data_IF_142690347433
#
_entry.id   IF_142690347433
#
_cell.length_a   1.000
_cell.length_b   1.000
_cell.length_c   1.000
_cell.angle_alpha   90.00
_cell.angle_beta   90.00
_cell.angle_gamma   90.00
#
_symmetry.space_group_name_H-M   'P 1'
#
loop_
_entity.id
_entity.type
_entity.pdbx_description
1 polymer ?
#
# COMPACT_ATOMS: atom_id res chain seq x y z
N UNK A 1 -3.31 -9.98 40.85
CA UNK A 1 -2.41 -8.67 40.11
C UNK A 1 -2.29 -9.11 39.03
N UNK A 2 -1.45 -9.90 37.86
CA UNK A 2 -0.62 -10.29 37.16
C UNK A 2 -1.83 -10.33 36.03
N UNK A 3 -2.58 -11.33 36.28
CA UNK A 3 -3.98 -10.79 35.39
C UNK A 3 -4.88 -9.88 34.82
N UNK A 4 -4.94 -8.83 35.66
CA UNK A 4 -5.63 -7.94 36.26
C UNK A 4 -4.58 -6.48 35.17
N UNK A 5 -3.63 -6.51 34.89
CA UNK A 5 -2.40 -5.63 34.75
C UNK A 5 -2.83 -5.52 33.20
N UNK A 6 -2.69 -4.65 32.64
CA UNK A 6 -2.73 -4.66 31.16
C UNK A 6 -1.65 -5.21 30.43
N UNK A 7 -0.71 -5.25 31.36
CA UNK A 7 0.59 -6.16 30.76
C UNK A 7 1.34 -6.61 32.48
N UNK A 8 1.23 -7.95 32.55
CA UNK A 8 1.44 -8.67 33.47
C UNK A 8 3.01 -8.97 33.35
N UNK A 9 3.98 -9.03 34.04
CA UNK A 9 5.69 -9.38 33.83
C UNK A 9 5.89 -10.09 35.30
N UNK A 10 6.65 -11.71 34.72
CA UNK A 10 7.07 -12.26 36.04
C UNK A 10 8.69 -12.34 35.60
N UNK A 11 9.00 -12.90 36.50
CA UNK A 11 10.74 -13.25 36.65
C UNK A 11 10.88 -14.57 36.14
N UNK A 12 11.79 -15.12 35.05
CA UNK A 12 12.37 -16.26 34.92
C UNK A 12 12.54 -17.60 36.36
N UNK A 13 12.94 -17.39 37.14
CA UNK A 13 12.57 -17.34 38.82
C UNK A 13 11.54 -17.79 39.13
N UNK A 14 10.91 -17.54 38.76
CA UNK A 14 9.09 -17.22 39.42
C UNK A 14 8.79 -18.57 39.50
N UNK A 15 7.39 -18.48 40.07
CA UNK A 15 6.58 -19.95 40.31
C UNK A 15 5.86 -19.54 38.76
N UNK A 16 5.77 -21.48 38.46
CA UNK A 16 4.92 -21.55 37.36
C UNK A 16 3.43 -20.97 36.89
N UNK A 17 2.94 -21.10 38.42
CA UNK A 17 1.89 -19.81 38.24
C UNK A 17 1.75 -18.65 38.14
N UNK A 18 2.82 -18.21 38.32
CA UNK A 18 3.27 -16.70 38.09
C UNK A 18 3.39 -16.52 36.52
N UNK A 19 4.09 -17.43 36.40
CA UNK A 19 5.02 -17.38 34.60
C UNK A 19 3.50 -17.92 33.67
N UNK A 20 2.83 -18.54 34.38
CA UNK A 20 1.47 -19.15 33.01
C UNK A 20 0.32 -17.65 33.69
N UNK A 21 0.42 -17.08 34.51
CA UNK A 21 -0.64 -15.39 34.67
C UNK A 21 -0.04 -14.46 34.25
N UNK A 22 1.11 -14.48 33.73
CA UNK A 22 1.68 -13.71 33.24
C UNK A 22 2.01 -13.21 31.12
N UNK A 23 1.81 -11.78 30.85
CA UNK A 23 2.05 -12.01 29.51
C UNK A 23 3.54 -11.86 29.16
N UNK A 24 4.32 -11.45 29.74
CA UNK A 24 6.10 -11.96 29.49
C UNK A 24 6.75 -12.08 30.38
N UNK A 25 7.65 -12.96 30.22
CA UNK A 25 8.42 -13.48 31.17
C UNK A 25 9.96 -13.21 31.46
N UNK A 26 10.69 -13.06 31.96
CA UNK A 26 11.82 -12.12 32.03
C UNK A 26 12.66 -13.16 32.25
N UNK A 27 13.55 -14.11 31.46
CA UNK A 27 14.63 -15.01 31.00
C UNK A 27 15.59 -14.85 31.97
N UNK A 28 16.29 -13.77 32.21
CA UNK A 28 17.19 -13.10 32.73
C UNK A 28 17.12 -12.49 33.98
N UNK A 29 16.22 -12.80 34.24
CA UNK A 29 15.65 -11.91 35.88
C UNK A 29 16.32 -10.42 35.51
N UNK A 30 16.51 -9.72 35.19
CA UNK A 30 16.69 -8.20 35.14
C UNK A 30 15.71 -7.43 34.51
N UNK A 31 15.05 -6.64 35.49
CA UNK A 31 14.42 -5.77 35.20
C UNK A 31 14.52 -4.55 34.33
N UNK A 32 15.86 -4.06 33.75
CA UNK A 32 16.43 -3.38 32.68
C UNK A 32 16.23 -3.74 31.65
N UNK A 33 15.67 -5.48 31.11
CA UNK A 33 15.17 -5.67 30.08
C UNK A 33 13.94 -5.51 29.70
N UNK A 34 12.86 -4.71 30.47
CA UNK A 34 11.35 -4.21 30.77
C UNK A 34 11.88 -3.14 29.33
N UNK A 35 12.90 -2.16 29.73
CA UNK A 35 13.17 -0.94 28.81
C UNK A 35 13.79 -1.84 27.62
N UNK A 36 14.13 -2.36 27.56
CA UNK A 36 14.72 -3.14 26.14
C UNK A 36 13.82 -3.65 25.44
N UNK A 37 12.32 -4.41 26.10
CA UNK A 37 11.09 -4.61 25.36
C UNK A 37 10.26 -3.85 25.49
N UNK A 38 10.37 -2.69 25.86
CA UNK A 38 8.99 -1.41 25.52
C UNK A 38 9.83 -0.91 24.24
N UNK A 39 11.18 -0.75 23.91
CA UNK A 39 11.79 0.05 22.94
C UNK A 39 11.44 -1.16 21.67
N UNK A 40 12.07 -2.45 21.84
CA UNK A 40 11.54 -3.16 20.70
C UNK A 40 9.92 -3.07 20.32
N UNK A 41 8.97 -2.94 21.38
CA UNK A 41 7.69 -3.02 21.12
C UNK A 41 7.40 -1.77 20.80
N UNK A 42 7.71 -0.76 21.39
CA UNK A 42 7.58 0.34 20.60
C UNK A 42 7.85 0.63 18.53
N UNK A 43 9.10 0.13 18.56
CA UNK A 43 10.04 -0.06 17.04
C UNK A 43 8.91 -1.01 16.36
N UNK A 44 8.49 -2.15 16.74
CA UNK A 44 7.76 -3.29 15.95
C UNK A 44 6.06 -2.28 15.60
N UNK A 45 5.42 -1.92 16.68
CA UNK A 45 4.15 -0.94 16.40
C UNK A 45 4.52 0.20 14.96
N UNK A 46 5.95 1.04 15.36
CA UNK A 46 6.39 1.99 14.23
C UNK A 46 6.26 1.09 13.48
N UNK A 47 6.95 0.46 13.08
CA UNK A 47 7.12 -0.64 11.59
C UNK A 47 5.62 -1.00 11.20
N UNK A 48 4.87 -1.66 12.34
CA UNK A 48 3.66 -2.67 11.70
C UNK A 48 2.32 -0.94 11.45
N UNK A 49 2.54 0.30 11.32
CA UNK A 49 2.35 1.22 11.03
C UNK A 49 2.54 1.95 9.94
N UNK A 50 3.55 1.44 9.59
CA UNK A 50 4.04 2.54 8.53
C UNK A 50 3.79 1.57 7.44
N UNK A 51 3.79 -0.04 7.24
CA UNK A 51 3.42 -1.37 6.35
C UNK A 51 1.87 -1.29 6.38
N UNK A 52 1.15 -1.28 7.54
CA UNK A 52 -0.60 -0.69 7.32
C UNK A 52 -0.47 0.34 6.29
N UNK A 53 -0.27 1.50 6.51
CA UNK A 53 -0.04 2.96 5.85
C UNK A 53 -0.10 2.73 4.17
N UNK A 54 1.43 1.88 3.75
CA UNK A 54 1.93 1.62 2.83
C UNK A 54 0.46 1.04 1.74
N UNK A 55 0.04 -0.26 2.47
CA UNK A 55 -0.76 -0.90 2.37
C UNK A 55 -2.07 -0.04 1.84
N UNK A 56 -2.43 0.75 2.42
CA UNK A 56 -3.88 1.03 3.02
C UNK A 56 -3.67 2.23 1.40
N UNK A 57 -2.13 2.71 1.07
CA UNK A 57 -2.24 3.81 -0.05
C UNK A 57 -2.45 3.15 -1.29
N UNK A 58 -1.69 2.63 -1.52
CA UNK A 58 -1.69 1.32 -2.67
C UNK A 58 -2.58 0.81 -3.15
N UNK A 59 -3.46 0.29 -2.38
CA UNK A 59 -5.17 -0.21 -2.70
C UNK A 59 -6.12 0.56 -3.35
N UNK A 60 -5.63 2.08 -2.78
CA UNK A 60 -6.63 2.80 -2.68
C UNK A 60 -6.50 3.29 -4.31
N UNK A 61 -5.56 3.20 -4.51
CA UNK A 61 -4.47 3.76 -5.87
C UNK A 61 -5.16 2.94 -6.70
N UNK A 62 -5.16 1.62 -7.05
CA UNK A 62 -5.68 0.82 -7.54
C UNK A 62 -7.61 0.92 -7.75
N UNK A 63 -8.05 0.80 -6.53
CA UNK A 63 -9.48 1.15 -6.81
C UNK A 63 -9.55 1.92 -7.39
N UNK A 64 -9.17 3.37 -7.12
CA UNK A 64 -9.22 4.72 -8.13
C UNK A 64 -8.50 4.47 -9.57
N UNK A 65 -7.89 3.80 -9.95
CA UNK A 65 -7.89 3.64 -10.84
C UNK A 65 -8.88 2.55 -11.84
N UNK A 66 -9.37 1.61 -10.93
CA UNK A 66 -10.43 0.45 -12.15
C UNK A 66 -11.93 1.37 -11.71
N UNK A 67 -12.07 2.22 -10.68
CA UNK A 67 -12.95 3.16 -10.91
C UNK A 67 -13.14 4.43 -12.13
N UNK A 68 -11.80 4.88 -12.41
CA UNK A 68 -11.61 5.81 -13.55
C UNK A 68 -11.96 5.06 -14.62
N UNK A 69 -11.70 4.14 -15.01
CA UNK A 69 -11.21 3.09 -16.16
C UNK A 69 -12.62 2.94 -16.77
N UNK A 70 -14.01 2.30 -15.41
CA UNK A 70 -14.96 2.39 -16.25
C UNK A 70 -15.91 3.06 -15.45
N UNK A 71 -15.75 4.36 -15.19
CA UNK A 71 -16.30 6.03 -15.28
C UNK A 71 -15.96 6.56 -16.43
N UNK A 72 -14.86 6.43 -17.25
CA UNK A 72 -14.88 7.15 -18.16
C UNK A 72 -14.85 6.29 -19.83
N UNK A 73 -15.66 4.84 -19.39
CA UNK A 73 -16.27 4.25 -19.87
C UNK A 73 -14.53 3.30 -21.27
N UNK A 74 -13.59 3.46 -20.58
CA UNK A 74 -12.66 2.83 -21.17
C UNK A 74 -12.07 1.26 -21.11
N UNK A 75 -11.61 1.04 -21.96
CA UNK A 75 -11.42 -0.75 -21.75
C UNK A 75 -10.23 -0.83 -20.77
N UNK A 76 -10.34 -1.97 -20.25
CA UNK A 76 -9.84 -2.39 -19.31
C UNK A 76 -7.56 -1.73 -18.94
N UNK A 77 -7.85 -0.75 -18.43
CA UNK A 77 -6.12 -0.23 -17.82
C UNK A 77 -5.15 -1.52 -17.74
N UNK A 78 -6.06 -2.21 -16.48
CA UNK A 78 -5.97 -3.51 -15.71
C UNK A 78 -6.12 -4.21 -15.41
N UNK A 79 -5.20 -5.69 -15.95
CA UNK A 79 -6.27 -6.62 -16.26
C UNK A 79 -6.00 -7.73 -14.50
N UNK A 80 -7.11 -8.19 -14.19
CA UNK A 80 -7.08 -9.23 -12.73
C UNK A 80 -6.24 -9.64 -12.53
N UNK A 81 -5.48 -10.70 -13.28
CA UNK A 81 -3.72 -11.27 -12.99
C UNK A 81 -2.74 -9.93 -12.93
N UNK A 82 -2.92 -8.52 -13.59
CA UNK A 82 -1.75 -8.08 -12.96
C UNK A 82 -1.78 -7.12 -11.70
N UNK A 83 -3.23 -7.06 -11.16
CA UNK A 83 -3.25 -6.38 -9.47
C UNK A 83 -3.05 -7.39 -8.67
N UNK A 84 -3.35 -9.01 -9.10
CA UNK A 84 -2.96 -9.95 -8.27
C UNK A 84 -1.66 -9.82 -8.33
N UNK A 85 -0.61 -9.50 -9.30
CA UNK A 85 0.62 -9.78 -9.72
C UNK A 85 0.96 -8.32 -8.51
N UNK A 86 0.73 -7.35 -8.42
CA UNK A 86 0.99 -6.00 -7.75
C UNK A 86 0.75 -6.01 -6.22
N UNK A 87 -0.70 -6.26 -6.15
CA UNK A 87 -0.68 -6.66 -4.43
C UNK A 87 0.09 -7.90 -3.78
N UNK A 88 0.65 -9.01 -4.45
CA UNK A 88 1.42 -10.11 -3.97
C UNK A 88 3.03 -9.97 -3.59
N UNK A 89 3.80 -9.63 -4.89
CA UNK A 89 4.97 -9.07 -5.69
C UNK A 89 5.01 -7.84 -4.89
N UNK A 90 4.81 -6.73 -5.49
CA UNK A 90 4.89 -5.07 -6.09
C UNK A 90 4.79 -4.77 -4.40
N UNK A 91 3.49 -4.67 -3.75
CA UNK A 91 2.92 -4.63 -2.70
C UNK A 91 3.94 -5.01 -1.61
N UNK A 92 3.87 -6.63 -1.62
CA UNK A 92 4.30 -7.39 -0.30
C UNK A 92 5.78 -7.60 -0.54
N UNK A 93 6.22 -7.33 -1.46
CA UNK A 93 7.88 -7.38 -0.45
C UNK A 93 7.96 -6.01 -0.34
N UNK A 94 7.89 -4.85 -0.30
CA UNK A 94 8.58 -3.54 0.36
C UNK A 94 7.46 -3.70 1.46
N UNK A 95 6.11 -3.89 1.54
CA UNK A 95 5.59 -3.86 3.08
C UNK A 95 5.94 -4.81 3.47
N UNK A 96 6.43 -5.70 3.32
CA UNK A 96 7.34 -6.65 4.35
C UNK A 96 9.06 -6.40 4.88
N UNK A 97 9.46 -5.56 3.72
CA UNK A 97 10.78 -5.00 4.24
C UNK A 97 10.36 -3.57 5.33
N UNK A 98 9.07 -3.08 5.33
CA UNK A 98 9.11 -1.91 6.10
C UNK A 98 8.38 -2.72 7.64
N UNK A 99 8.33 -3.84 7.80
CA UNK A 99 7.55 -4.23 9.15
C UNK A 99 9.26 -4.94 9.97
N UNK A 100 10.74 -4.91 8.94
CA UNK A 100 11.56 -5.72 9.86
C UNK A 100 12.88 -4.11 9.84
N UNK A 101 12.00 -3.15 9.70
CA UNK A 101 12.93 -1.76 9.71
C UNK A 101 13.65 -1.52 10.88
N UNK A 102 14.91 -1.52 11.21
CA UNK A 102 15.80 -1.35 12.90
C UNK A 102 15.16 -0.28 13.21
N UNK A 103 14.96 -0.43 14.67
CA UNK A 103 14.79 0.86 15.71
C UNK A 103 15.26 2.23 15.86
N UNK A 104 13.98 2.99 15.69
CA UNK A 104 14.83 4.20 15.17
C UNK A 104 15.56 5.01 16.85
N UNK A 105 16.27 5.66 17.40
CA UNK A 105 17.08 5.83 18.53
C UNK A 105 16.28 6.78 19.07
N UNK A 106 14.95 7.08 18.57
CA UNK A 106 14.41 8.82 18.88
C UNK A 106 12.66 7.94 19.99
N UNK A 107 12.71 6.30 19.29
CA UNK A 107 11.61 6.03 19.70
C UNK A 107 11.31 6.30 21.36
N UNK A 108 12.56 5.89 22.11
CA UNK A 108 12.76 5.63 23.78
C UNK A 108 12.16 7.48 24.17
N UNK A 109 12.20 8.41 23.31
CA UNK A 109 12.39 9.86 23.73
C UNK A 109 11.09 10.67 23.34
N UNK A 110 9.87 9.52 22.68
CA UNK A 110 8.58 9.72 22.49
C UNK A 110 7.98 9.51 23.57
N UNK A 111 6.72 10.49 24.19
CA UNK A 111 5.84 10.32 25.08
C UNK A 111 4.91 8.65 24.77
N UNK A 112 4.34 8.60 25.61
CA UNK A 112 3.89 7.05 25.85
C UNK A 112 2.70 7.22 24.77
N UNK A 113 1.76 6.38 23.93
CA UNK A 113 0.49 6.77 23.29
C UNK A 113 -0.28 6.01 24.20
N UNK A 114 -1.49 7.14 23.87
CA UNK A 114 -2.52 7.14 24.77
C UNK A 114 -3.51 5.83 23.94
N UNK A 115 -4.53 5.09 24.86
CA UNK A 115 -5.21 4.09 24.48
C UNK A 115 -6.28 4.72 23.30
N UNK A 116 -6.44 5.74 23.32
CA UNK A 116 -7.61 6.14 22.45
C UNK A 116 -7.43 6.71 20.86
N UNK A 117 -5.08 6.53 20.66
CA UNK A 117 -5.03 6.75 19.49
C UNK A 117 -4.99 6.08 18.41
N UNK A 118 -5.91 6.26 17.46
CA UNK A 118 -5.92 5.26 16.35
C UNK A 118 -4.74 5.13 16.11
N UNK A 119 -4.34 4.18 15.08
CA UNK A 119 -3.65 3.51 13.98
C UNK A 119 -3.51 4.57 12.99
N UNK A 120 -4.78 5.03 12.33
CA UNK A 120 -4.80 5.85 11.46
C UNK A 120 -5.55 6.80 11.71
N UNK A 121 -4.81 8.14 11.72
CA UNK A 121 -6.02 9.34 11.87
C UNK A 121 -7.07 9.87 11.09
N UNK A 122 -7.35 11.13 11.03
CA UNK A 122 -8.41 11.10 9.69
C UNK A 122 -7.32 12.06 9.15
N UNK A 123 -6.91 12.80 9.36
CA UNK A 123 -5.43 13.59 8.47
C UNK A 123 -4.73 12.43 7.51
N UNK A 124 -4.81 11.90 8.17
CA UNK A 124 -3.42 10.43 6.75
C UNK A 124 -4.75 9.97 6.15
N UNK A 125 -5.89 9.83 6.67
CA UNK A 125 -6.83 9.09 5.68
C UNK A 125 -6.31 9.97 5.01
N UNK A 126 -6.96 11.07 4.62
CA UNK A 126 -7.39 12.27 3.50
C UNK A 126 -5.54 12.02 2.75
N UNK A 127 -4.56 11.97 3.17
CA UNK A 127 -3.31 12.18 2.57
C UNK A 127 -3.03 10.77 1.86
N UNK A 128 -3.48 9.74 2.48
CA UNK A 128 -3.63 8.26 1.73
C UNK A 128 -4.52 8.56 0.66
N UNK A 129 -5.83 8.91 0.42
CA UNK A 129 -6.45 9.28 -0.48
C UNK A 129 -6.25 10.10 -1.75
N UNK A 130 -5.44 11.09 -1.24
CA UNK A 130 -4.88 12.46 -2.00
C UNK A 130 -3.75 11.53 -2.89
N UNK A 131 -2.77 11.06 -2.21
CA UNK A 131 -2.23 10.39 -2.66
C UNK A 131 -2.60 8.97 -3.74
N UNK A 132 -3.38 7.94 -3.70
CA UNK A 132 -4.18 7.20 -4.11
C UNK A 132 -4.94 7.57 -5.07
N UNK A 133 -5.34 8.76 -5.04
CA UNK A 133 -6.24 9.53 -6.23
C UNK A 133 -5.16 10.09 -7.76
N UNK A 134 -3.74 10.08 -7.43
CA UNK A 134 -2.94 10.55 -8.11
C UNK A 134 -2.35 9.15 -8.85
N UNK A 135 -2.10 8.26 -7.94
CA UNK A 135 -2.02 7.27 -8.23
C UNK A 135 -2.69 6.40 -9.64
N UNK A 136 -3.88 6.63 -8.99
CA UNK A 136 -4.90 5.63 -10.08
C UNK A 136 -5.17 6.98 -11.23
N UNK A 137 -5.29 8.20 -11.02
CA UNK A 137 -5.12 9.19 -12.37
C UNK A 137 -3.88 8.97 -13.15
N UNK A 138 -2.62 9.13 -13.01
CA UNK A 138 -1.71 9.01 -13.48
C UNK A 138 -1.55 7.49 -14.30
N UNK A 139 -1.94 6.20 -13.51
CA UNK A 139 -2.10 4.58 -14.18
C UNK A 139 -3.24 5.01 -15.25
N UNK A 140 -4.03 5.61 -15.06
CA UNK A 140 -5.22 5.82 -16.06
C UNK A 140 -4.73 6.43 -17.32
N UNK A 141 -4.25 7.41 -16.87
CA UNK A 141 -3.54 8.53 -18.15
C UNK A 141 -2.27 8.27 -18.76
N UNK A 142 -1.25 7.08 -18.14
CA UNK A 142 -0.70 6.29 -18.67
C UNK A 142 -1.31 5.53 -19.81
N UNK A 143 -2.18 4.69 -19.41
CA UNK A 143 -3.49 4.30 -20.68
C UNK A 143 -3.78 4.93 -21.40
N UNK A 144 -4.39 6.21 -21.59
CA UNK A 144 -4.95 6.89 -22.78
C UNK A 144 -4.01 7.40 -23.61
N UNK A 145 -2.75 7.48 -22.79
CA UNK A 145 -1.31 8.36 -23.56
C UNK A 145 -0.94 7.28 -24.52
N UNK A 146 -1.09 5.82 -24.62
CA UNK A 146 -0.69 5.18 -25.55
C UNK A 146 -1.62 5.13 -26.62
N UNK A 147 -2.70 5.02 -26.50
CA UNK A 147 -3.23 4.96 -27.84
C UNK A 147 -4.01 6.47 -28.18
N UNK A 148 -3.36 7.75 -27.55
CA UNK A 148 -3.82 8.93 -28.39
C UNK A 148 -2.35 9.22 -28.80
N UNK A 149 -1.44 9.33 -27.91
CA UNK A 149 -0.04 10.15 -28.01
C UNK A 149 0.95 9.41 -28.85
N UNK A 150 1.07 8.16 -28.14
CA UNK A 150 2.41 7.61 -28.79
C UNK A 150 2.45 7.41 -30.11
N UNK A 151 3.93 7.34 -30.90
CA UNK A 151 3.87 7.62 -32.05
C UNK A 151 3.87 5.66 -32.26
N UNK A 152 4.16 5.08 -31.93
CA UNK A 152 3.90 3.60 -31.72
C UNK A 152 2.28 2.86 -31.74
N UNK A 153 1.41 3.90 -31.38
CA UNK A 153 -0.08 3.52 -31.08
C UNK A 153 -0.82 3.97 -32.21
N UNK A 154 -2.00 3.25 -32.06
CA UNK A 154 -2.97 3.46 -33.03
C UNK A 154 -3.57 5.34 -33.28
N UNK A 155 -2.76 5.77 -32.18
CA UNK A 155 -3.63 7.25 -32.47
C UNK A 155 -5.01 7.69 -32.66
N UNK A 156 -5.40 6.85 -32.02
CA UNK A 156 -7.49 7.05 -31.89
C UNK A 156 -7.32 8.81 -30.35
N UNK A 157 -8.78 9.32 -30.85
CA UNK A 157 -8.99 10.26 -30.00
C UNK A 157 -9.74 9.64 -28.88
N UNK A 158 -9.17 10.73 -27.84
CA UNK A 158 -9.98 10.51 -26.65
C UNK A 158 -11.51 9.42 -26.29
N UNK A 159 -12.19 10.55 -27.39
CA UNK A 159 -13.63 10.34 -27.66
C UNK A 159 -13.61 8.95 -28.10
N UNK A 160 -13.41 8.24 -29.07
CA UNK A 160 -12.89 6.91 -29.50
C UNK A 160 -12.57 6.10 -28.62
N UNK A 161 -12.03 6.54 -27.89
CA UNK A 161 -11.50 5.24 -26.28
C UNK A 161 -12.68 5.01 -25.39
N UNK A 162 -13.21 6.41 -25.11
CA UNK A 162 -13.91 6.32 -24.09
C UNK A 162 -15.33 5.80 -24.53
N UNK A 163 -15.70 5.66 -25.92
CA UNK A 163 -16.54 4.89 -26.55
C UNK A 163 -16.65 3.44 -27.40
N UNK A 164 -15.70 3.42 -27.10
CA UNK A 164 -15.08 1.66 -27.63
C UNK A 164 -16.22 0.77 -28.00
N UNK A 165 -17.23 0.47 -26.59
CA UNK A 165 -18.44 -0.17 -26.81
C UNK A 165 -19.09 -0.05 -28.06
N UNK A 166 -18.89 1.00 -29.04
CA UNK A 166 -19.93 1.32 -29.86
C UNK A 166 -18.85 1.40 -31.51
N UNK A 167 -17.76 0.92 -31.30
CA UNK A 167 -16.52 0.83 -31.96
C UNK A 167 -17.15 0.22 -33.29
N UNK A 168 -17.96 -0.85 -33.44
CA UNK A 168 -18.69 -1.62 -34.41
C UNK A 168 -19.50 -1.03 -35.20
N UNK A 169 -19.99 -0.33 -34.68
CA UNK A 169 -21.25 1.23 -34.75
C UNK A 169 -21.31 1.98 -35.70
N UNK A 170 -20.30 2.96 -34.80
CA UNK A 170 -20.00 4.14 -34.90
C UNK A 170 -18.43 4.76 -35.65
N UNK A 171 -17.77 3.60 -35.51
CA UNK A 171 -16.29 3.75 -35.82
C UNK A 171 -15.66 3.02 -37.05
N UNK A 172 -16.19 2.89 -38.41
CA UNK A 172 -15.98 2.06 -39.41
C UNK A 172 -14.28 2.12 -39.90
N UNK A 173 -13.60 3.27 -38.86
CA UNK A 173 -12.47 4.02 -40.06
C UNK A 173 -11.31 2.94 -38.83
N UNK A 174 -11.77 2.40 -37.72
CA UNK A 174 -10.82 2.23 -36.79
C UNK A 174 -10.56 0.66 -36.36
N UNK A 175 -9.94 -0.15 -36.51
CA UNK A 175 -9.81 -1.67 -36.06
C UNK A 175 -9.87 -1.74 -35.01
N UNK A 176 -11.12 -2.47 -34.50
CA UNK A 176 -11.79 -2.33 -33.34
C UNK A 176 -11.27 -3.64 -32.51
N UNK A 177 -10.40 -4.43 -33.06
CA UNK A 177 -9.38 -5.58 -32.28
C UNK A 177 -8.33 -5.13 -31.90
N UNK A 178 -8.12 -3.92 -32.03
CA UNK A 178 -7.35 -3.08 -31.30
C UNK A 178 -7.55 -3.21 -29.76
N UNK A 179 -8.80 -2.98 -29.34
CA UNK A 179 -9.16 -3.21 -27.86
C UNK A 179 -8.93 -4.24 -27.22
N UNK A 180 -8.73 -5.55 -27.91
CA UNK A 180 -8.87 -6.90 -27.49
C UNK A 180 -7.84 -7.57 -27.52
N UNK A 181 -6.64 -6.98 -28.59
CA UNK A 181 -5.02 -7.82 -29.22
C UNK A 181 -4.13 -7.32 -28.58
N UNK A 182 -3.05 -7.44 -29.19
CA UNK A 182 -1.96 -6.99 -28.55
C UNK A 182 -1.57 -5.59 -28.42
N UNK A 183 -2.79 -4.38 -29.06
CA UNK A 183 -2.39 -3.15 -28.58
C UNK A 183 -2.43 -3.01 -27.44
N UNK A 184 -3.82 -3.53 -26.90
CA UNK A 184 -4.56 -3.43 -25.46
C UNK A 184 -3.47 -3.84 -24.05
N UNK A 185 -2.74 -5.12 -24.98
CA UNK A 185 -1.95 -4.96 -23.55
C UNK A 185 -0.38 -4.28 -23.21
N UNK A 186 -0.13 -3.87 -24.98
CA UNK A 186 0.77 -2.43 -24.45
C UNK A 186 0.41 -1.98 -23.45
N UNK A 187 -0.87 -1.25 -24.13
CA UNK A 187 -1.37 0.08 -23.42
C UNK A 187 -1.11 -0.39 -21.38
N UNK A 188 -1.63 -1.88 -21.39
CA UNK A 188 -1.87 -1.82 -20.24
C UNK A 188 -0.88 -2.30 -19.64
N UNK A 189 0.32 -2.36 -20.19
CA UNK A 189 1.51 -2.84 -19.58
C UNK A 189 2.47 -1.50 -19.52
N UNK A 190 2.45 -0.38 -19.99
CA UNK A 190 2.26 1.09 -19.69
C UNK A 190 1.64 1.57 -18.61
N UNK A 191 0.36 1.27 -18.28
CA UNK A 191 -0.18 1.50 -17.15
C UNK A 191 0.01 0.86 -15.93
N UNK A 192 0.79 -0.40 -16.01
CA UNK A 192 1.63 -1.25 -14.92
C UNK A 192 2.57 -0.82 -14.36
N UNK A 193 3.73 -0.36 -15.59
CA UNK A 193 4.62 0.04 -15.37
C UNK A 193 4.72 1.51 -14.37
N UNK A 194 3.72 1.83 -14.45
CA UNK A 194 3.43 3.47 -14.42
C UNK A 194 3.06 3.19 -12.81
N UNK A 195 2.43 2.17 -12.64
CA UNK A 195 1.80 2.08 -11.16
C UNK A 195 3.10 1.14 -10.30
N UNK A 196 3.69 0.53 -10.84
CA UNK A 196 4.91 -0.43 -10.01
C UNK A 196 5.94 1.21 -9.95
N UNK A 197 6.05 1.43 -10.47
CA UNK A 197 7.47 2.92 -10.54
C UNK A 197 6.81 3.60 -9.58
N UNK A 198 5.60 4.26 -9.42
CA UNK A 198 4.75 4.96 -8.47
C UNK A 198 5.07 4.61 -7.17
N UNK A 199 4.31 2.83 -7.16
CA UNK A 199 4.22 2.40 -5.75
C UNK A 199 5.68 1.95 -5.19
N UNK A 200 6.61 2.05 -5.75
CA UNK A 200 8.26 1.35 -5.07
C UNK A 200 8.33 3.08 -4.64
N UNK A 201 8.58 4.05 -5.45
CA UNK A 201 8.33 5.12 -4.89
C UNK A 201 7.86 6.06 -3.68
N UNK A 202 6.59 5.46 -3.60
CA UNK A 202 5.70 5.54 -2.33
C UNK A 202 6.25 4.46 -1.22
N UNK A 203 6.51 4.10 -1.60
CA UNK A 203 7.26 2.54 -0.29
C UNK A 203 8.73 3.14 0.07
N UNK A 204 9.54 4.08 -0.62
CA UNK A 204 10.86 4.33 -0.36
C UNK A 204 10.00 5.78 0.36
N UNK A 205 9.23 6.28 0.06
CA UNK A 205 8.52 7.37 0.91
C UNK A 205 7.90 6.85 2.21
N UNK A 206 7.26 5.93 2.61
CA UNK A 206 6.95 5.43 3.73
C UNK A 206 8.04 4.77 4.46
N UNK A 207 9.25 5.17 4.21
CA UNK A 207 10.27 4.65 5.05
C UNK A 207 11.01 5.63 5.46
N UNK A 208 10.80 7.25 5.04
CA UNK A 208 11.36 8.41 6.03
C UNK A 208 10.50 8.91 6.70
N UNK A 209 8.83 8.34 6.35
CA UNK A 209 7.68 9.47 7.53
C UNK A 209 8.04 8.92 8.48
N UNK A 210 9.15 8.23 9.63
CA UNK A 210 9.20 7.63 10.64
C UNK A 210 10.04 9.26 11.62
N UNK A 211 10.26 10.32 10.61
CA UNK A 211 11.47 11.26 10.83
C UNK A 211 10.67 12.49 10.70
N UNK A 212 9.63 12.59 10.58
CA UNK A 212 8.93 13.87 10.03
C UNK A 212 7.04 14.20 11.11
#
# INVERSE_FOLDING_TARGET
ALKRADIGVAMGTGTDVAKLAADMVLADDNFATIVSAIEQGRSIFNNTSSFIRYLISSNIGEVVSIFLTVMLGMPEALIPVQLLWVNLVTDGLPATALGFNPPDGAVMRMPPRKRSDSLVSQWMLVRYFAIGLYVGVATVLGYAWWFVSYSGGPHITMYQLTHFHQCTRNFSEIDCGMFTGNESQHASTVSLSILVTIEMLNALNALSDVDS
#
